data_IF_835872876421
#
_entry.id   IF_835872876421
#
_cell.length_a   1.000
_cell.length_b   1.000
_cell.length_c   1.000
_cell.angle_alpha   90.00
_cell.angle_beta   90.00
_cell.angle_gamma   90.00
#
_symmetry.space_group_name_H-M   'P 1'
#
loop_
_entity.id
_entity.type
_entity.pdbx_description
1 polymer ?
#
# COMPACT_ATOMS: atom_id res chain seq x y z
N UNK A 1 5.99 -15.05 -8.36
CA UNK A 1 6.93 -14.63 -7.36
C UNK A 1 5.92 -13.37 -6.96
N UNK A 2 4.96 -13.06 -5.83
CA UNK A 2 4.36 -12.30 -5.74
C UNK A 2 5.73 -11.15 -4.87
N UNK A 3 5.55 -10.09 -5.38
CA UNK A 3 6.57 -9.11 -4.38
C UNK A 3 5.85 -8.28 -3.54
N UNK A 4 6.21 -8.18 -2.37
CA UNK A 4 5.17 -7.35 -1.34
C UNK A 4 5.02 -5.92 -1.88
N UNK A 5 3.58 -5.50 -2.08
CA UNK A 5 2.67 -3.98 -2.27
C UNK A 5 2.31 -3.14 -1.64
N UNK A 6 2.74 -2.25 -1.32
CA UNK A 6 2.59 -0.96 -1.14
C UNK A 6 1.71 -0.12 -1.66
N UNK A 7 0.75 0.85 -1.14
CA UNK A 7 -0.29 2.18 -1.06
C UNK A 7 0.72 3.17 -1.50
N UNK A 8 1.42 4.67 -2.26
CA UNK A 8 1.55 5.39 -1.79
C UNK A 8 0.81 6.35 -2.38
N UNK A 9 1.19 8.09 -1.89
CA UNK A 9 0.74 8.78 -2.78
C UNK A 9 1.68 9.15 -4.11
N UNK A 10 1.30 10.01 -5.13
CA UNK A 10 2.59 10.33 -6.16
C UNK A 10 3.46 11.34 -5.17
N UNK A 11 2.63 12.26 -4.42
CA UNK A 11 3.43 13.42 -3.82
C UNK A 11 4.07 13.49 -2.64
N UNK A 12 4.27 11.78 -2.25
CA UNK A 12 4.79 11.50 -0.93
C UNK A 12 6.48 11.15 -1.15
N UNK A 13 7.40 12.48 -0.68
CA UNK A 13 8.68 11.82 -1.12
C UNK A 13 9.59 10.54 -0.42
N UNK A 14 8.93 9.95 0.41
CA UNK A 14 9.73 8.64 0.97
C UNK A 14 9.01 7.31 0.73
N UNK A 15 10.12 6.30 0.77
CA UNK A 15 9.56 5.36 0.43
C UNK A 15 9.13 4.66 1.30
N UNK A 16 8.01 4.14 1.56
CA UNK A 16 6.61 3.41 2.55
C UNK A 16 7.68 2.51 2.56
N UNK A 17 8.86 1.66 1.65
CA UNK A 17 9.04 0.05 2.66
C UNK A 17 9.80 0.67 3.66
N UNK A 18 11.12 1.91 3.17
CA UNK A 18 12.66 1.80 4.12
C UNK A 18 11.97 3.39 4.99
N UNK A 19 11.52 4.06 4.13
CA UNK A 19 11.09 4.99 5.53
C UNK A 19 10.08 5.30 5.73
N UNK A 20 9.34 4.19 6.17
CA UNK A 20 7.87 4.32 6.87
C UNK A 20 7.52 5.46 7.90
N UNK A 21 8.20 5.77 8.61
CA UNK A 21 7.39 6.84 9.40
C UNK A 21 7.70 8.19 9.10
N UNK A 22 8.40 8.44 7.58
CA UNK A 22 8.53 10.37 7.35
C UNK A 22 7.46 10.08 6.00
N UNK A 23 7.31 8.60 5.69
CA UNK A 23 5.86 8.30 4.75
C UNK A 23 4.63 8.45 5.65
N UNK A 24 4.69 7.69 6.60
CA UNK A 24 3.37 8.20 7.45
C UNK A 24 2.95 9.47 8.27
N UNK A 25 3.97 9.99 8.94
CA UNK A 25 4.12 11.48 8.53
C UNK A 25 3.63 12.49 7.83
N UNK A 26 4.16 12.26 6.97
CA UNK A 26 3.88 13.03 5.37
C UNK A 26 2.39 12.94 5.14
N UNK A 27 2.06 11.40 4.68
CA UNK A 27 0.66 11.12 4.77
C UNK A 27 -0.43 11.82 5.78
N UNK A 28 -0.56 11.49 7.07
CA UNK A 28 -1.21 11.86 7.51
C UNK A 28 -1.33 13.22 8.27
N UNK A 29 -0.02 14.11 7.72
CA UNK A 29 -0.23 15.01 7.76
C UNK A 29 -0.61 16.23 7.00
N UNK A 30 -0.84 15.47 5.51
CA UNK A 30 -1.50 15.70 3.98
C UNK A 30 -2.85 15.67 4.19
N UNK A 31 -3.36 14.50 4.92
CA UNK A 31 -4.80 14.13 4.93
C UNK A 31 -5.43 13.09 4.42
N UNK A 32 -4.15 12.09 3.71
CA UNK A 32 -5.03 11.54 3.13
C UNK A 32 -4.90 10.23 3.47
N UNK A 33 -4.06 10.11 5.08
CA UNK A 33 -4.83 8.81 5.80
C UNK A 33 -4.53 6.99 4.81
N UNK A 34 -3.52 6.82 4.20
CA UNK A 34 -3.41 6.14 3.09
C UNK A 34 -3.66 4.95 3.89
N UNK A 35 -2.90 4.69 4.83
CA UNK A 35 -3.17 2.85 5.62
C UNK A 35 -4.49 3.04 6.31
N UNK A 36 -5.03 3.67 6.71
CA UNK A 36 -7.00 3.69 7.10
C UNK A 36 -7.87 3.39 6.18
N UNK A 37 -7.09 4.41 4.94
CA UNK A 37 -8.17 3.97 3.49
C UNK A 37 -8.02 2.58 3.23
N UNK A 38 -6.85 1.99 3.03
CA UNK A 38 -6.25 0.70 2.43
C UNK A 38 -6.98 -0.58 3.37
N UNK A 39 -6.37 -0.27 4.99
CA UNK A 39 -7.52 -1.10 5.81
C UNK A 39 -9.02 -1.33 5.72
N UNK A 40 -9.51 -0.30 5.13
CA UNK A 40 -10.99 -0.67 5.17
C UNK A 40 -11.77 -1.68 4.01
N UNK A 41 -10.31 -1.49 2.59
CA UNK A 41 -10.98 -2.32 1.32
C UNK A 41 -9.95 -3.27 1.15
N UNK A 42 -9.25 -3.93 2.15
CA UNK A 42 -8.12 -5.13 2.55
C UNK A 42 -9.18 -6.02 3.31
N UNK A 43 -9.46 -7.24 2.80
CA UNK A 43 -10.10 -8.17 3.69
C UNK A 43 -9.12 -9.27 4.17
N UNK A 44 -8.20 -8.70 4.59
CA UNK A 44 -7.02 -9.40 5.72
C UNK A 44 -8.10 -10.11 6.63
N UNK A 45 -7.29 -11.47 6.92
CA UNK A 45 -8.29 -12.41 8.28
C UNK A 45 -6.79 -13.06 8.91
N UNK A 46 -6.53 -12.89 9.92
CA UNK A 46 -5.88 -13.92 11.09
C UNK A 46 -6.07 -15.38 10.71
N UNK A 47 -6.72 -15.86 9.69
CA UNK A 47 -7.36 -16.95 9.53
C UNK A 47 -6.42 -17.37 7.83
N UNK A 48 -6.17 -16.58 7.41
CA UNK A 48 -5.44 -16.33 6.22
C UNK A 48 -3.59 -16.55 6.16
N UNK A 49 -2.84 -17.20 5.30
CA UNK A 49 -1.51 -17.61 5.26
C UNK A 49 -0.91 -15.38 4.95
N UNK A 50 0.28 -15.67 5.03
CA UNK A 50 0.59 -14.02 5.00
C UNK A 50 0.78 -14.01 3.61
N UNK A 51 0.70 -14.93 2.60
CA UNK A 51 0.58 -14.80 1.35
C UNK A 51 -0.59 -14.68 0.55
N UNK A 52 -1.61 -14.93 1.28
CA UNK A 52 -3.02 -14.82 0.80
C UNK A 52 -3.77 -13.35 1.49
N UNK A 53 -3.27 -13.02 2.81
CA UNK A 53 -3.19 -11.44 3.58
C UNK A 53 -2.39 -10.54 2.18
N UNK A 54 -0.87 -11.03 2.09
CA UNK A 54 -0.47 -10.20 0.99
C UNK A 54 -1.42 -9.82 -0.57
N UNK A 55 -2.20 -10.93 -0.71
CA UNK A 55 -2.85 -11.00 -2.02
C UNK A 55 -3.87 -10.16 -1.77
N UNK A 56 -4.53 -10.23 -0.94
CA UNK A 56 -5.76 -9.06 -0.38
C UNK A 56 -5.49 -7.96 0.03
N UNK A 57 -3.62 -7.29 0.12
CA UNK A 57 -3.86 -6.36 0.07
C UNK A 57 -3.36 -5.90 -1.50
N UNK A 58 -2.66 -6.47 -2.07
CA UNK A 58 -2.46 -5.84 -3.33
C UNK A 58 -4.06 -5.69 -4.26
N UNK A 59 -4.50 -6.82 -3.84
CA UNK A 59 -6.11 -6.73 -4.65
C UNK A 59 -6.66 -5.08 -4.03
N UNK A 60 -6.27 -4.87 -2.85
CA UNK A 60 -7.58 -3.83 -2.35
C UNK A 60 -6.55 -2.07 -3.09
N UNK A 61 -5.22 -2.31 -3.35
CA UNK A 61 -4.12 -1.45 -3.77
C UNK A 61 -4.96 -1.35 -5.24
N UNK A 62 -4.72 -2.27 -6.14
CA UNK A 62 -5.43 -2.14 -7.41
C UNK A 62 -7.20 -1.82 -7.59
N UNK A 63 -7.97 -2.58 -6.80
CA UNK A 63 -9.43 -1.36 -6.46
C UNK A 63 -9.11 -0.02 -6.09
N UNK A 64 -8.27 0.59 -5.13
CA UNK A 64 -7.93 1.90 -5.10
C UNK A 64 -7.80 2.63 -6.15
N UNK A 65 -6.53 1.91 -7.06
CA UNK A 65 -5.87 2.86 -8.55
C UNK A 65 -7.24 2.32 -8.87
N UNK A 66 -7.28 2.03 -9.15
CA UNK A 66 -8.80 1.55 -10.75
C UNK A 66 -9.25 2.85 -10.45
N UNK A 67 -9.85 2.89 -9.01
CA UNK A 67 -11.28 4.23 -9.07
C UNK A 67 -10.85 5.51 -8.62
N UNK A 68 -9.26 5.43 -8.84
CA UNK A 68 -8.31 6.53 -8.42
C UNK A 68 -8.63 7.81 -9.48
N UNK A 69 -9.69 8.78 -9.90
CA UNK A 69 -9.85 9.58 -11.15
C UNK A 69 -8.65 10.43 -10.70
N UNK A 70 -8.53 11.02 -9.48
CA UNK A 70 -7.85 12.47 -9.20
C UNK A 70 -6.06 12.09 -9.31
N UNK A 71 -5.45 10.72 -9.64
CA UNK A 71 -4.40 10.54 -9.80
C UNK A 71 -3.63 10.80 -9.02
N UNK A 72 -3.81 10.64 -7.42
CA UNK A 72 -3.59 10.72 -6.12
C UNK A 72 -2.70 9.33 -5.51
N UNK A 73 -2.93 8.48 -6.33
CA UNK A 73 -2.35 6.92 -5.41
C UNK A 73 -1.28 6.36 -6.70
N UNK A 74 -0.36 6.10 -5.81
CA UNK A 74 0.60 5.08 -7.09
C UNK A 74 0.58 3.48 -6.22
N UNK A 75 1.04 2.47 -6.70
CA UNK A 75 1.31 1.39 -6.74
C UNK A 75 2.92 1.36 -6.50
N UNK A 76 3.38 0.71 -5.46
CA UNK A 76 4.85 0.37 -5.61
C UNK A 76 5.50 -0.96 -5.04
N UNK A 77 6.03 -2.09 -5.97
CA UNK A 77 6.39 -3.36 -5.64
C UNK A 77 7.42 -3.33 -5.03
N UNK A 78 8.00 -4.47 -4.23
CA UNK A 78 9.19 -4.75 -3.97
C UNK A 78 9.51 -6.13 -4.12
N UNK A 79 10.05 -7.11 -5.08
CA UNK A 79 11.12 -7.69 -5.57
C UNK A 79 11.54 -8.32 -4.48
N UNK A 80 11.62 -9.69 -3.49
CA UNK A 80 12.52 -9.78 -3.03
C UNK A 80 13.86 -10.64 -3.78
N UNK A 81 14.48 -10.29 -3.65
CA UNK A 81 15.84 -10.68 -4.59
C UNK A 81 16.52 -11.78 -3.82
N UNK A 82 16.28 -13.12 -3.93
CA UNK A 82 16.65 -14.43 -3.43
C UNK A 82 18.14 -13.96 -3.86
N UNK A 83 18.87 -13.94 -2.73
CA UNK A 83 20.27 -13.93 -2.38
C UNK A 83 20.70 -15.29 -2.26
#
# INVERSE_FOLDING_TARGET
MNGLCRLTTIDNPFDPFERFSDWFLFDVGKGYNTCSYLARIAKTSEQFSDEENEEEIERAIDEIIKYDFMNIYKKVKRTSATT
#
